data_IF_958776219484
#
_entry.id   IF_958776219484
#
_cell.length_a   1.000
_cell.length_b   1.000
_cell.length_c   1.000
_cell.angle_alpha   90.00
_cell.angle_beta   90.00
_cell.angle_gamma   90.00
#
_symmetry.space_group_name_H-M   'P 1'
#
loop_
_entity.id
_entity.type
_entity.pdbx_description
1 polymer ?
#
# COMPACT_ATOMS: atom_id res chain seq x y z
N UNK A 1 -2.44 -0.83 -8.90
CA UNK A 1 -1.45 -0.91 -7.60
C UNK A 1 -0.31 -1.23 -8.79
N UNK A 2 0.39 -1.85 -9.51
CA UNK A 2 1.57 -1.96 -10.08
C UNK A 2 2.59 -1.14 -10.76
N UNK A 3 1.51 0.29 -11.04
CA UNK A 3 1.99 1.40 -11.57
C UNK A 3 3.01 2.13 -10.87
N UNK A 4 3.16 1.73 -9.81
CA UNK A 4 4.48 2.74 -8.85
C UNK A 4 5.50 1.75 -9.39
N UNK A 5 5.67 0.30 -10.22
CA UNK A 5 6.87 -0.39 -10.66
C UNK A 5 7.25 0.31 -11.65
N UNK A 6 6.40 1.40 -12.78
CA UNK A 6 7.03 1.71 -14.25
C UNK A 6 7.65 3.19 -13.89
N UNK A 7 9.20 3.59 -14.51
CA UNK A 7 9.15 4.76 -14.63
C UNK A 7 8.46 5.72 -15.02
N UNK A 8 8.32 6.80 -14.68
CA UNK A 8 7.20 7.97 -14.67
C UNK A 8 8.64 9.15 -15.46
N UNK A 9 10.05 8.92 -15.70
CA UNK A 9 10.84 9.85 -15.25
C UNK A 9 11.10 11.34 -14.93
N UNK A 10 10.18 10.92 -13.40
CA UNK A 10 10.62 12.09 -12.62
C UNK A 10 11.40 11.65 -11.32
N UNK A 11 12.01 12.73 -10.75
CA UNK A 11 12.72 12.57 -9.72
C UNK A 11 12.26 11.90 -8.83
N UNK A 12 13.34 11.21 -8.03
CA UNK A 12 12.48 10.20 -6.57
C UNK A 12 12.25 9.06 -7.18
N UNK A 13 10.87 8.69 -6.64
CA UNK A 13 10.41 6.99 -6.97
C UNK A 13 9.91 7.28 -8.72
N UNK A 14 9.63 8.53 -9.42
CA UNK A 14 9.13 8.13 -10.57
C UNK A 14 10.35 7.72 -11.60
N UNK A 15 11.48 8.19 -10.98
CA UNK A 15 12.38 8.08 -12.32
C UNK A 15 13.34 6.81 -11.39
N UNK A 16 13.57 6.01 -10.67
CA UNK A 16 14.03 5.04 -9.34
C UNK A 16 13.54 3.40 -10.79
N UNK A 17 14.76 3.05 -10.80
CA UNK A 17 14.78 1.66 -11.31
C UNK A 17 14.15 0.44 -10.49
N UNK A 18 13.70 -0.38 -10.67
CA UNK A 18 13.02 -1.83 -10.32
C UNK A 18 13.98 -1.85 -9.10
N UNK A 19 15.02 -2.12 -9.12
CA UNK A 19 15.81 -2.76 -7.72
C UNK A 19 15.82 -1.47 -6.72
N UNK A 20 16.30 -0.15 -7.68
CA UNK A 20 16.11 0.85 -6.51
C UNK A 20 14.89 0.82 -5.73
N UNK A 21 13.72 0.72 -6.48
CA UNK A 21 12.22 0.61 -5.58
C UNK A 21 12.45 -0.45 -4.67
N UNK A 22 12.90 -1.21 -4.84
CA UNK A 22 13.02 -2.86 -4.64
C UNK A 22 13.38 -2.53 -2.95
N UNK A 23 14.81 -1.57 -3.09
CA UNK A 23 15.86 -1.52 -2.23
C UNK A 23 15.80 -0.29 -1.37
N UNK A 24 14.81 0.84 -1.94
CA UNK A 24 14.57 1.68 -1.60
C UNK A 24 15.80 2.84 -1.32
N UNK A 25 16.93 2.51 -2.44
CA UNK A 25 17.35 3.19 -2.64
C UNK A 25 17.67 4.90 -3.71
N UNK A 26 16.16 4.69 -3.65
CA UNK A 26 16.16 6.64 -3.99
C UNK A 26 15.49 7.74 -3.36
N UNK A 27 15.31 6.84 -1.91
CA UNK A 27 15.23 7.73 -1.11
C UNK A 27 16.90 8.38 -0.08
N UNK A 28 17.86 7.69 -1.03
CA UNK A 28 19.46 7.80 0.22
C UNK A 28 19.65 9.00 -0.10
N UNK A 29 19.19 10.12 -1.34
CA UNK A 29 19.89 11.36 -1.80
C UNK A 29 19.19 12.08 -0.18
N UNK A 30 18.02 11.78 0.34
CA UNK A 30 17.38 12.50 1.18
C UNK A 30 17.98 12.41 2.51
N UNK A 31 18.50 10.94 2.95
CA UNK A 31 19.31 10.52 3.85
C UNK A 31 20.55 11.30 4.33
N UNK A 32 20.81 11.59 3.11
CA UNK A 32 22.59 11.91 3.03
C UNK A 32 22.27 13.54 3.15
N UNK A 33 20.95 14.09 2.21
CA UNK A 33 21.15 15.64 3.08
C UNK A 33 21.00 15.53 4.31
N UNK A 34 20.13 14.91 5.10
CA UNK A 34 19.63 15.25 6.52
C UNK A 34 20.64 15.02 7.64
N UNK A 35 21.60 14.14 7.18
CA UNK A 35 23.37 13.16 7.34
C UNK A 35 24.14 15.06 7.66
N UNK A 36 24.08 15.94 6.43
CA UNK A 36 24.98 16.61 6.09
C UNK A 36 24.45 18.51 6.88
N UNK A 37 22.92 18.39 6.80
CA UNK A 37 22.73 19.70 6.88
C UNK A 37 20.55 19.24 7.41
N UNK A 38 20.21 20.34 8.45
CA UNK A 38 18.79 20.40 8.73
C UNK A 38 17.99 20.16 7.52
N UNK A 39 17.08 19.34 7.62
CA UNK A 39 16.12 19.19 6.34
C UNK A 39 15.00 20.28 6.66
N UNK A 40 14.75 20.91 5.40
CA UNK A 40 13.49 21.61 5.18
C UNK A 40 12.35 21.62 5.06
N UNK A 41 11.11 21.62 4.56
CA UNK A 41 9.50 21.09 4.24
C UNK A 41 9.50 20.92 2.85
N UNK A 42 10.18 21.09 1.71
CA UNK A 42 10.38 21.28 0.62
C UNK A 42 11.38 20.59 0.22
N UNK A 43 12.28 20.13 0.94
CA UNK A 43 13.79 18.73 0.18
C UNK A 43 12.82 17.66 0.38
N UNK A 44 11.93 16.92 0.79
CA UNK A 44 11.44 15.91 0.61
C UNK A 44 10.09 15.96 -0.72
N UNK A 45 9.92 17.38 -1.58
CA UNK A 45 9.05 17.36 -2.34
C UNK A 45 9.09 16.14 -3.45
N UNK A 46 10.47 16.27 -3.82
CA UNK A 46 11.23 15.01 -5.19
C UNK A 46 10.54 13.25 -5.10
N UNK A 47 10.44 13.30 -3.76
CA UNK A 47 9.64 11.88 -3.78
C UNK A 47 8.55 11.72 -4.12
N UNK A 48 7.46 12.84 -3.94
CA UNK A 48 6.16 12.35 -3.78
C UNK A 48 5.67 12.57 -5.60
N UNK A 49 5.39 11.21 -6.02
CA UNK A 49 5.04 11.22 -7.84
C UNK A 49 4.01 12.18 -8.07
N UNK A 50 4.01 13.15 -8.69
CA UNK A 50 2.63 13.90 -9.20
C UNK A 50 1.15 13.05 -9.23
N UNK A 51 0.75 11.93 -9.23
CA UNK A 51 -0.20 11.33 -9.56
C UNK A 51 -0.07 10.95 -7.49
N UNK A 52 0.38 11.37 -6.70
CA UNK A 52 0.05 11.08 -5.31
C UNK A 52 -0.08 12.84 -5.04
N UNK A 53 0.11 13.72 -5.20
CA UNK A 53 -0.45 14.92 -5.22
C UNK A 53 -1.42 15.19 -4.91
N UNK A 54 -2.38 16.19 -4.49
CA UNK A 54 -3.38 16.34 -4.07
C UNK A 54 -4.28 16.84 -4.77
N UNK A 55 -4.43 17.28 -5.69
CA UNK A 55 -4.82 18.00 -6.60
C UNK A 55 -5.53 17.18 -7.76
N UNK A 56 -4.63 16.03 -8.28
CA UNK A 56 -5.08 14.69 -9.16
C UNK A 56 -5.85 13.99 -8.00
N UNK A 57 -5.22 13.57 -7.19
CA UNK A 57 -6.31 12.77 -6.39
C UNK A 57 -7.65 13.45 -5.93
N UNK A 58 -7.86 14.44 -4.98
CA UNK A 58 -9.01 15.01 -5.40
C UNK A 58 -10.02 15.34 -6.33
N UNK A 59 -9.67 15.50 -7.63
CA UNK A 59 -10.18 15.67 -8.84
C UNK A 59 -10.43 14.24 -8.93
N UNK A 60 -9.89 13.16 -8.77
CA UNK A 60 -10.46 11.37 -9.18
C UNK A 60 -11.60 11.52 -8.03
N UNK A 61 -11.04 12.44 -6.87
CA UNK A 61 -12.12 11.54 -6.05
C UNK A 61 -13.74 12.20 -6.46
N UNK A 62 -13.68 13.44 -6.51
CA UNK A 62 -14.89 14.52 -6.92
C UNK A 62 -15.37 13.92 -7.97
N UNK A 63 -14.93 13.56 -9.18
CA UNK A 63 -15.64 13.12 -10.13
C UNK A 63 -16.11 11.72 -10.13
N UNK A 64 -15.74 10.79 -9.45
CA UNK A 64 -16.19 9.55 -9.10
C UNK A 64 -17.60 9.97 -8.04
N UNK A 65 -17.22 10.75 -6.97
CA UNK A 65 -18.29 11.28 -5.91
C UNK A 65 -19.58 11.59 -6.89
N UNK A 66 -19.43 12.85 -7.67
CA UNK A 66 -20.41 13.37 -8.63
C UNK A 66 -21.54 12.38 -9.25
N UNK A 67 -20.81 11.41 -9.87
CA UNK A 67 -21.17 9.92 -10.54
C UNK A 67 -22.01 9.16 -9.61
N UNK A 68 -21.68 9.06 -8.45
CA UNK A 68 -22.14 8.13 -7.59
C UNK A 68 -23.78 9.01 -7.20
N UNK A 69 -23.58 10.17 -6.95
CA UNK A 69 -24.78 11.61 -6.54
C UNK A 69 -25.38 11.22 -7.64
N UNK A 70 -25.27 11.86 -8.83
CA UNK A 70 -25.82 11.31 -9.78
C UNK A 70 -26.89 10.31 -10.44
N UNK A 71 -25.94 9.26 -10.08
CA UNK A 71 -26.88 7.48 -10.09
C UNK A 71 -28.25 7.37 -9.09
N UNK A 72 -27.27 8.03 -7.81
CA UNK A 72 -28.31 8.01 -6.30
C UNK A 72 -30.05 8.86 -6.40
N UNK A 73 -29.37 9.68 -7.17
CA UNK A 73 -30.76 10.74 -7.75
C UNK A 73 -31.72 10.31 -8.50
N UNK A 74 -31.08 9.61 -10.07
CA UNK A 74 -31.35 9.12 -10.73
C UNK A 74 -32.28 7.68 -10.27
N UNK A 75 -32.34 6.74 -9.22
CA UNK A 75 -32.94 5.57 -8.83
C UNK A 75 -33.59 6.26 -7.62
N UNK A 76 -33.32 7.73 -7.10
CA UNK A 76 -34.62 8.12 -6.59
C UNK A 76 -35.55 8.72 -7.26
N UNK A 77 -35.45 9.33 -8.09
CA UNK A 77 -36.81 9.50 -9.53
C UNK A 77 -37.34 8.45 -10.17
N UNK A 78 -36.82 7.14 -10.16
CA UNK A 78 -37.71 6.10 -10.77
C UNK A 78 -37.83 5.18 -9.33
N UNK A 79 -38.54 5.86 -8.36
CA UNK A 79 -39.63 5.66 -7.02
C UNK A 79 -38.37 4.52 -6.37
N UNK A 80 -37.12 4.49 -6.62
CA UNK A 80 -36.47 3.02 -5.54
C UNK A 80 -35.85 4.44 -4.15
N UNK A 81 -36.93 3.60 -3.35
CA UNK A 81 -37.21 4.34 -1.58
C UNK A 81 -35.66 3.83 -1.20
N UNK A 82 -34.96 2.43 -1.18
CA UNK A 82 -34.27 1.97 -0.50
C UNK A 82 -33.11 2.90 -0.08
N UNK A 83 -33.10 3.05 1.31
CA UNK A 83 -31.61 3.83 1.72
C UNK A 83 -30.31 2.94 1.57
N UNK A 84 -29.08 3.60 0.85
CA UNK A 84 -27.69 3.27 0.60
C UNK A 84 -27.29 2.43 1.24
N UNK A 85 -26.68 1.66 1.93
CA UNK A 85 -26.31 0.78 3.13
C UNK A 85 -24.75 1.73 3.17
N UNK A 86 -24.29 2.41 2.77
CA UNK A 86 -23.18 2.64 3.05
C UNK A 86 -23.33 4.40 2.83
N UNK A 87 -22.69 5.88 2.62
CA UNK A 87 -22.51 6.70 2.95
C UNK A 87 -21.82 7.03 1.82
N UNK A 88 -22.02 7.99 0.81
CA UNK A 88 -21.60 8.61 -0.62
C UNK A 88 -20.19 8.61 -0.76
N UNK A 89 -19.29 8.98 0.38
CA UNK A 89 -18.03 9.00 0.60
C UNK A 89 -17.46 7.73 0.60
N UNK A 90 -17.82 6.64 1.46
CA UNK A 90 -17.27 5.93 1.43
C UNK A 90 -17.82 4.47 0.30
N UNK A 91 -18.70 4.85 -0.38
CA UNK A 91 -18.97 3.95 -1.78
C UNK A 91 -18.08 4.79 -2.76
N UNK A 92 -17.53 6.01 -2.40
CA UNK A 92 -16.51 6.47 -3.81
C UNK A 92 -15.29 6.10 -3.49
N UNK A 93 -14.83 6.00 -2.48
CA UNK A 93 -13.38 4.91 -1.81
C UNK A 93 -13.65 3.87 -2.15
N UNK A 94 -14.40 3.29 -2.20
CA UNK A 94 -14.75 1.41 -2.44
C UNK A 94 -14.23 1.36 -3.70
N UNK A 95 -15.58 2.74 -4.93
CA UNK A 95 -15.33 2.42 -5.96
C UNK A 95 -14.05 2.54 -6.38
N UNK A 96 -12.81 3.65 -6.00
CA UNK A 96 -12.15 3.85 -6.46
C UNK A 96 -11.07 3.44 -6.03
N UNK A 97 -10.83 2.03 -4.94
CA UNK A 97 -9.77 1.89 -4.51
C UNK A 97 -9.93 0.16 -4.41
N UNK A 98 -11.13 -0.50 -4.97
CA UNK A 98 -11.62 -2.03 -4.94
C UNK A 98 -10.77 -2.59 -5.29
N UNK A 99 -10.67 -2.97 -5.99
CA UNK A 99 -9.50 -3.28 -7.33
C UNK A 99 -8.19 -3.39 -6.62
N UNK A 100 -7.49 -2.31 -6.06
CA UNK A 100 -6.29 -2.33 -5.78
C UNK A 100 -6.37 -2.97 -4.28
N UNK A 101 -7.57 -2.97 -3.59
CA UNK A 101 -7.73 -3.88 -2.32
C UNK A 101 -7.68 -5.43 -2.18
N UNK A 102 -8.77 -5.85 -3.54
CA UNK A 102 -8.59 -7.42 -3.76
C UNK A 102 -6.99 -7.53 -3.86
N UNK A 103 -6.19 -6.84 -4.68
CA UNK A 103 -5.12 -7.83 -5.19
C UNK A 103 -4.10 -7.38 -3.54
N UNK A 104 -3.71 -6.26 -3.36
CA UNK A 104 -3.52 -6.12 -1.54
C UNK A 104 -4.18 -7.57 -0.76
N UNK A 105 -5.18 -7.45 -0.66
CA UNK A 105 -6.07 -8.66 0.12
C UNK A 105 -5.33 -10.23 -0.10
N UNK A 106 -5.33 -10.55 -1.90
CA UNK A 106 -4.41 -11.41 -2.42
C UNK A 106 -2.85 -11.94 -2.02
N UNK A 107 -2.34 -10.74 -1.98
CA UNK A 107 -1.12 -10.39 -1.94
C UNK A 107 -0.50 -11.22 -0.23
N UNK A 108 -1.47 -10.26 0.94
CA UNK A 108 -1.38 -10.26 2.27
C UNK A 108 -1.50 -12.45 2.08
N UNK A 109 -2.94 -12.78 1.68
CA UNK A 109 -2.27 -14.16 1.77
C UNK A 109 -1.23 -15.13 1.74
N UNK A 110 -0.86 -14.43 0.43
CA UNK A 110 0.60 -14.82 0.02
C UNK A 110 1.64 -14.98 0.44
N UNK A 111 1.66 -13.92 1.46
CA UNK A 111 2.18 -13.10 2.59
C UNK A 111 2.50 -14.38 3.75
N UNK A 112 1.22 -14.54 4.17
CA UNK A 112 1.21 -14.71 5.15
C UNK A 112 1.55 -16.69 5.26
N UNK A 113 0.82 -16.83 4.29
CA UNK A 113 1.47 -18.48 4.07
C UNK A 113 2.36 -19.11 4.28
N UNK A 114 3.51 -17.42 3.43
CA UNK A 114 4.74 -17.72 3.19
C UNK A 114 5.44 -17.79 4.84
N UNK A 115 5.01 -16.60 5.25
CA UNK A 115 5.12 -16.77 6.88
C UNK A 115 4.86 -18.11 7.92
N UNK A 116 4.52 -18.74 7.51
CA UNK A 116 3.77 -19.87 7.88
C UNK A 116 4.30 -20.85 7.89
N UNK A 117 5.30 -21.33 6.33
CA UNK A 117 5.81 -22.41 5.56
C UNK A 117 7.55 -21.97 6.30
N UNK A 118 7.84 -20.66 6.33
CA UNK A 118 8.82 -20.72 7.04
C UNK A 118 9.60 -21.40 7.90
N UNK A 119 8.69 -21.72 9.07
CA UNK A 119 9.27 -22.55 10.04
C UNK A 119 9.51 -23.95 9.38
N UNK A 120 8.56 -24.15 8.94
CA UNK A 120 8.18 -25.76 8.29
C UNK A 120 9.55 -26.00 7.59
N UNK A 121 9.76 -25.51 6.98
CA UNK A 121 11.18 -25.52 6.13
C UNK A 121 12.48 -25.57 7.04
N UNK A 122 12.31 -24.85 7.49
CA UNK A 122 13.65 -24.53 8.98
C UNK A 122 13.91 -26.30 9.73
N UNK A 123 12.14 -26.77 10.35
CA UNK A 123 12.15 -27.68 10.79
C UNK A 123 12.71 -28.86 10.15
N UNK A 124 12.29 -29.05 8.63
CA UNK A 124 12.93 -30.14 8.04
C UNK A 124 14.40 -29.94 7.61
N UNK A 125 15.30 -29.05 7.48
CA UNK A 125 16.75 -28.67 7.77
C UNK A 125 17.32 -28.94 8.72
N UNK A 126 16.63 -28.85 9.93
CA UNK A 126 17.12 -29.32 11.40
C UNK A 126 16.48 -30.98 11.33
N UNK A 127 15.86 -31.20 11.08
CA UNK A 127 15.35 -32.73 10.99
C UNK A 127 16.79 -33.58 10.11
N UNK A 128 17.16 -32.95 8.77
CA UNK A 128 18.11 -33.54 7.93
C UNK A 128 19.30 -33.46 8.70
N UNK A 129 19.73 -32.30 9.13
CA UNK A 129 20.89 -32.32 10.33
C UNK A 129 20.92 -33.21 11.66
N UNK A 130 20.05 -34.00 12.33
CA UNK A 130 19.76 -34.32 12.99
C UNK A 130 20.01 -36.01 12.55
N UNK A 131 19.68 -36.32 11.60
CA UNK A 131 19.67 -37.80 10.98
C UNK A 131 21.04 -38.26 10.50
N UNK A 132 21.85 -36.92 10.22
CA UNK A 132 22.73 -37.11 9.47
C UNK A 132 24.45 -37.18 10.92
N UNK A 133 23.86 -36.54 11.88
CA UNK A 133 24.40 -36.69 12.71
C UNK A 133 24.34 -37.67 13.87
N UNK A 134 23.45 -38.79 13.97
CA UNK A 134 22.75 -39.88 14.63
C UNK A 134 23.04 -40.89 13.99
N UNK A 135 22.65 -41.43 12.31
CA UNK A 135 22.51 -42.46 12.04
C UNK A 135 24.21 -42.90 11.22
N UNK A 136 25.02 -41.71 10.49
CA UNK A 136 26.25 -41.76 10.08
C UNK A 136 25.83 -42.69 8.41
N UNK A 137 23.92 -42.59 8.27
CA UNK A 137 23.35 -43.18 7.10
C UNK A 137 23.61 -41.92 5.83
N UNK A 138 24.69 -41.60 5.35
CA UNK A 138 25.04 -40.18 4.26
C UNK A 138 23.69 -40.27 4.11
N UNK A 139 22.72 -39.61 4.34
CA UNK A 139 21.47 -38.75 3.29
C UNK A 139 22.34 -37.76 2.22
N UNK A 140 22.14 -37.98 0.62
CA UNK A 140 22.87 -37.16 -0.09
C UNK A 140 23.14 -35.56 0.51
N UNK A 141 24.46 -35.17 0.11
CA UNK A 141 24.71 -33.77 0.71
C UNK A 141 24.16 -32.61 -0.17
N UNK A 142 23.90 -33.06 -1.20
CA UNK A 142 22.84 -31.98 -1.87
C UNK A 142 21.65 -31.92 -1.32
N UNK A 143 20.88 -32.57 -0.72
CA UNK A 143 19.78 -32.16 -0.26
C UNK A 143 19.57 -30.86 1.04
N UNK A 144 21.01 -31.40 1.76
CA UNK A 144 21.15 -30.63 3.00
C UNK A 144 21.49 -28.82 2.68
N UNK A 145 22.29 -29.12 1.42
CA UNK A 145 22.94 -28.03 0.40
C UNK A 145 21.15 -27.31 0.07
N UNK A 146 20.55 -28.05 -1.02
CA UNK A 146 18.93 -27.55 -1.44
C UNK A 146 17.82 -27.21 -0.07
N UNK A 147 17.96 -27.34 1.11
CA UNK A 147 17.35 -27.55 2.23
C UNK A 147 17.73 -25.89 2.81
N UNK A 148 19.05 -25.44 3.06
CA UNK A 148 20.18 -24.61 3.28
C UNK A 148 19.68 -23.66 2.67
N UNK A 149 19.89 -23.68 1.41
CA UNK A 149 19.33 -22.74 0.22
C UNK A 149 17.73 -22.08 0.07
N UNK A 150 16.74 -23.06 0.94
CA UNK A 150 15.99 -22.84 0.91
C UNK A 150 15.58 -21.88 1.81
N UNK A 151 15.87 -22.21 2.88
CA UNK A 151 15.91 -21.55 4.54
C UNK A 151 16.39 -20.02 4.04
N UNK A 152 17.28 -20.31 3.58
CA UNK A 152 18.05 -18.79 3.37
C UNK A 152 17.53 -18.16 2.41
N UNK A 153 17.49 -18.49 1.00
CA UNK A 153 16.13 -17.89 0.36
C UNK A 153 14.99 -17.43 0.47
N UNK A 154 14.33 -18.25 1.71
CA UNK A 154 12.90 -18.14 1.91
C UNK A 154 12.93 -17.13 2.68
N UNK A 155 14.32 -17.11 3.84
CA UNK A 155 14.01 -16.08 4.73
C UNK A 155 14.36 -14.14 4.17
N UNK A 156 14.99 -14.61 2.81
CA UNK A 156 15.44 -13.07 2.55
C UNK A 156 14.82 -12.81 1.35
N UNK A 157 13.73 -13.41 0.78
CA UNK A 157 12.46 -13.04 -0.22
C UNK A 157 11.77 -12.84 0.74
N UNK A 158 11.29 -13.72 1.75
CA UNK A 158 9.96 -12.82 2.69
C UNK A 158 9.90 -12.10 3.39
N UNK A 159 11.61 -11.18 3.92
CA UNK A 159 11.54 -10.06 4.20
C UNK A 159 11.63 -8.85 3.73
N UNK A 160 12.38 -9.02 2.09
CA UNK A 160 12.09 -8.19 1.15
C UNK A 160 10.43 -8.19 0.22
N UNK A 161 9.75 -9.22 0.37
CA UNK A 161 8.20 -9.30 -0.12
C UNK A 161 7.55 -8.64 1.18
N UNK A 162 8.02 -8.42 2.42
CA UNK A 162 7.56 -8.31 3.53
C UNK A 162 7.37 -6.79 3.31
N UNK A 163 8.70 -5.56 2.97
CA UNK A 163 8.97 -4.81 3.45
C UNK A 163 7.93 -3.75 2.23
N UNK A 164 8.04 -4.84 0.87
CA UNK A 164 7.64 -3.79 -0.55
C UNK A 164 5.65 -4.16 -0.10
N UNK A 165 5.31 -4.81 0.36
CA UNK A 165 3.94 -5.42 0.87
C UNK A 165 3.26 -3.82 2.13
N UNK A 166 4.17 -4.10 3.09
CA UNK A 166 3.64 -3.15 3.86
C UNK A 166 3.68 -1.72 3.11
N UNK A 167 4.82 -1.37 2.54
CA UNK A 167 4.93 0.08 2.09
C UNK A 167 3.76 0.16 0.87
N UNK A 168 3.80 -0.64 0.16
CA UNK A 168 2.39 -0.44 -1.00
C UNK A 168 1.37 -0.12 0.08
N UNK A 169 1.21 -1.01 0.97
CA UNK A 169 -0.36 -0.98 1.77
C UNK A 169 -0.24 0.39 2.69
N UNK A 170 0.57 1.11 3.16
CA UNK A 170 0.35 2.07 3.97
C UNK A 170 0.19 3.69 2.90
N UNK A 171 0.94 3.47 1.48
CA UNK A 171 1.16 4.25 0.89
C UNK A 171 -0.21 4.23 0.14
N UNK A 172 -1.41 3.31 0.02
CA UNK A 172 -1.91 3.69 -0.46
C UNK A 172 -3.83 3.82 1.01
N UNK A 173 -3.42 3.76 2.04
CA UNK A 173 -3.78 3.84 3.13
C UNK A 173 -3.10 5.93 3.53
N UNK A 174 -2.05 6.35 3.15
CA UNK A 174 -2.23 7.83 2.85
C UNK A 174 -2.76 8.38 1.90
N UNK A 175 -3.11 8.38 0.20
CA UNK A 175 -3.45 8.36 -0.60
C UNK A 175 -4.62 8.66 -0.09
N UNK A 176 -5.70 7.55 0.31
CA UNK A 176 -7.08 7.52 0.72
C UNK A 176 -7.15 8.77 1.64
N UNK A 177 -6.68 9.03 2.87
CA UNK A 177 -6.42 10.06 4.04
C UNK A 177 -6.35 11.22 3.36
N UNK A 178 -5.82 11.47 1.93
CA UNK A 178 -5.60 12.48 1.26
C UNK A 178 -6.73 13.23 0.73
N UNK A 179 -7.20 12.25 0.05
CA UNK A 179 -8.55 12.46 -0.65
C UNK A 179 -9.81 12.74 0.48
N UNK A 180 -9.76 11.53 1.41
CA UNK A 180 -10.58 12.26 2.52
C UNK A 180 -10.82 13.68 3.08
N UNK A 181 -9.53 14.14 3.34
CA UNK A 181 -9.07 15.40 3.57
C UNK A 181 -9.50 16.49 2.98
N UNK A 182 -9.02 16.23 2.04
CA UNK A 182 -9.43 17.14 0.88
C UNK A 182 -10.91 17.59 0.91
N UNK A 183 -11.38 16.46 0.58
CA UNK A 183 -13.09 15.91 0.13
C UNK A 183 -13.95 16.92 1.11
N UNK A 184 -13.58 16.53 2.73
CA UNK A 184 -14.22 17.24 3.81
C UNK A 184 -13.65 18.87 3.95
N UNK A 185 -12.58 19.40 3.47
CA UNK A 185 -12.05 20.94 3.44
C UNK A 185 -12.95 21.29 1.90
N UNK A 186 -13.16 20.68 0.89
CA UNK A 186 -14.19 21.07 -0.21
C UNK A 186 -15.55 21.22 0.40
N UNK A 187 -15.82 20.44 0.88
CA UNK A 187 -17.55 20.54 2.05
C UNK A 187 -17.63 21.23 3.29
N UNK A 188 -16.10 21.71 3.86
CA UNK A 188 -16.25 22.66 5.18
C UNK A 188 -17.09 24.32 4.47
N UNK A 189 -16.06 24.44 3.27
CA UNK A 189 -16.12 26.00 2.22
C UNK A 189 -17.60 26.04 1.81
N UNK A 190 -17.75 24.80 1.44
CA UNK A 190 -19.33 24.87 0.50
C UNK A 190 -20.55 24.78 2.12
N UNK A 191 -20.54 24.66 3.00
CA UNK A 191 -21.60 24.56 4.20
C UNK A 191 -21.99 25.73 4.33
N UNK A 192 -23.64 25.83 4.33
CA UNK A 192 -24.14 27.56 4.56
C UNK A 192 -23.67 27.76 6.48
N UNK A 193 -24.06 28.72 6.59
CA UNK A 193 -23.79 29.27 7.63
C UNK A 193 -24.79 28.52 8.98
N UNK A 194 -26.06 28.44 8.26
CA UNK A 194 -26.74 27.25 9.61
C UNK A 194 -26.60 26.10 9.75
N UNK A 195 -26.23 25.28 8.59
CA UNK A 195 -25.04 24.11 8.50
C UNK A 195 -23.69 24.08 9.56
N UNK A 196 -23.47 24.59 9.63
CA UNK A 196 -22.05 25.45 10.23
C UNK A 196 -22.29 25.74 12.00
N UNK A 197 -23.30 26.50 12.55
CA UNK A 197 -23.67 26.30 13.36
C UNK A 197 -24.43 24.95 14.07
N UNK A 198 -24.74 24.01 13.27
CA UNK A 198 -24.76 22.36 13.96
C UNK A 198 -23.83 21.66 14.29
N UNK A 199 -22.61 22.05 13.36
CA UNK A 199 -21.66 21.33 13.59
C UNK A 199 -20.52 22.23 14.73
N UNK A 200 -20.35 21.41 15.90
CA UNK A 200 -19.43 21.93 16.58
C UNK A 200 -17.83 21.44 16.33
N UNK A 201 -17.11 22.78 16.50
CA UNK A 201 -15.85 22.55 15.83
C UNK A 201 -14.75 21.62 16.40
N UNK A 202 -15.22 20.71 17.73
CA UNK A 202 -14.65 19.98 18.08
C UNK A 202 -14.65 18.49 18.11
N UNK A 203 -15.71 17.82 17.44
CA UNK A 203 -15.89 16.44 17.20
C UNK A 203 -16.19 16.15 15.65
#
# INVERSE_FOLDING_TARGET
MWAWLIGTGQPGLGGAGIWSRICWTWVNPLINKGWAETLEEDDARFLVPARDEVEPLAARFESKYEQILKARTARRARGVTRAPLVNATTEALLRIFWLEFIWHSFWALVETAARVLSPLALREFLRWLQRDAADGAAEADWRGWLLALAVLAGGGSLTLIHHVFFWVGMRLGYIMRQQVVSAIHAKVLRLNSASVAHASTGT
#
